data_IF_254701006537
#
_entry.id   IF_254701006537
#
_cell.length_a   1.000
_cell.length_b   1.000
_cell.length_c   1.000
_cell.angle_alpha   90.00
_cell.angle_beta   90.00
_cell.angle_gamma   90.00
#
_symmetry.space_group_name_H-M   'P 1'
#
loop_
_entity.id
_entity.type
_entity.pdbx_description
1 polymer ?
#
# COMPACT_ATOMS: atom_id res chain seq x y z
N UNK A 1 -18.07 -19.48 -8.94
CA UNK A 1 -16.46 -19.88 -8.48
C UNK A 1 -16.52 -19.26 -6.94
N UNK A 2 -16.50 -19.84 -5.80
CA UNK A 2 -16.32 -19.41 -4.20
C UNK A 2 -14.83 -19.11 -4.06
N UNK A 3 -14.34 -17.94 -3.54
CA UNK A 3 -12.94 -17.76 -3.23
C UNK A 3 -13.15 -17.31 -1.76
N UNK A 4 -12.63 -18.20 -0.67
CA UNK A 4 -12.44 -17.88 0.66
C UNK A 4 -11.27 -17.32 0.77
N UNK A 5 -10.88 -16.16 1.70
CA UNK A 5 -9.90 -15.81 2.53
C UNK A 5 -10.03 -15.99 3.35
N UNK A 6 -8.61 -17.01 3.91
CA UNK A 6 -8.53 -17.81 5.28
C UNK A 6 -6.97 -17.11 5.76
N UNK A 7 -7.72 -16.50 7.05
CA UNK A 7 -5.98 -15.94 7.61
C UNK A 7 -5.27 -16.84 8.50
N UNK A 8 -4.12 -17.23 8.13
CA UNK A 8 -3.31 -18.00 9.20
C UNK A 8 -2.69 -17.03 10.51
N UNK A 9 -3.37 -18.39 11.69
CA UNK A 9 -2.93 -17.75 12.88
C UNK A 9 -1.96 -18.57 13.36
N UNK A 10 -1.82 -19.48 13.01
CA UNK A 10 -0.57 -20.28 13.75
C UNK A 10 0.10 -20.89 12.82
N UNK A 11 1.69 -21.09 12.60
CA UNK A 11 2.88 -21.53 11.67
C UNK A 11 2.56 -23.34 11.40
N UNK A 12 1.70 -23.92 12.12
CA UNK A 12 1.42 -25.22 12.23
C UNK A 12 0.31 -25.26 10.93
N UNK A 13 -0.74 -24.39 10.82
CA UNK A 13 -1.78 -24.59 9.87
C UNK A 13 -1.06 -24.45 8.48
N UNK A 14 -0.18 -23.80 8.24
CA UNK A 14 1.17 -23.72 7.17
C UNK A 14 1.32 -25.24 6.60
N UNK A 15 1.72 -25.84 7.50
CA UNK A 15 1.92 -27.34 7.00
C UNK A 15 0.14 -28.49 6.54
N UNK A 16 -0.51 -28.25 7.65
CA UNK A 16 -2.25 -28.49 6.81
C UNK A 16 -2.46 -28.23 5.73
N UNK A 17 -2.28 -26.81 5.08
CA UNK A 17 -2.39 -26.25 4.08
C UNK A 17 -1.84 -26.44 3.10
N UNK A 18 -0.60 -27.06 3.42
CA UNK A 18 0.60 -27.95 2.20
C UNK A 18 -0.07 -29.44 1.94
N UNK A 19 -0.38 -30.09 2.99
CA UNK A 19 -1.11 -31.29 3.05
C UNK A 19 -2.75 -31.42 1.92
N UNK A 20 -3.49 -30.18 2.15
CA UNK A 20 -4.43 -29.59 2.02
C UNK A 20 -4.75 -29.51 0.42
N UNK A 21 -3.52 -28.58 -0.37
CA UNK A 21 -2.64 -28.54 -1.58
C UNK A 21 -1.96 -29.90 -2.13
N UNK A 22 -1.74 -30.91 -1.69
CA UNK A 22 -1.56 -31.99 -2.15
C UNK A 22 -2.66 -32.91 -2.44
N UNK A 23 -3.39 -32.94 -1.53
CA UNK A 23 -4.84 -33.66 -1.83
C UNK A 23 -5.63 -32.59 -3.04
N UNK A 24 -5.18 -31.46 -3.54
CA UNK A 24 -6.12 -30.99 -4.61
C UNK A 24 -7.32 -30.27 -3.84
N UNK A 25 -7.37 -29.73 -2.79
CA UNK A 25 -8.63 -29.14 -2.54
C UNK A 25 -9.00 -28.48 -1.94
N UNK A 26 -7.60 -27.42 -1.95
CA UNK A 26 -7.56 -25.75 -2.19
C UNK A 26 -6.19 -25.58 -2.74
N UNK A 27 -6.43 -24.13 -3.31
CA UNK A 27 -5.21 -23.59 -4.00
C UNK A 27 -5.21 -22.68 -3.26
N UNK A 28 -3.64 -22.69 -2.27
CA UNK A 28 -3.28 -21.54 -2.19
C UNK A 28 -2.71 -19.87 -2.66
N UNK A 29 -3.67 -18.92 -2.74
CA UNK A 29 -4.12 -17.95 -3.70
C UNK A 29 -3.05 -17.26 -2.76
N UNK A 30 -1.68 -17.15 -2.60
CA UNK A 30 -1.08 -16.12 -2.36
C UNK A 30 -1.14 -14.95 -2.79
N UNK A 31 -1.83 -14.47 -1.91
CA UNK A 31 -2.58 -12.61 -2.58
C UNK A 31 -0.87 -12.18 -2.28
N UNK A 32 -0.13 -11.67 -4.03
CA UNK A 32 0.42 -10.52 -3.98
C UNK A 32 0.62 -9.47 -2.87
N UNK A 33 0.59 -9.68 -1.94
CA UNK A 33 0.70 -8.55 -0.82
C UNK A 33 1.29 -7.69 -1.69
N UNK A 34 0.84 -6.19 -2.44
CA UNK A 34 1.49 -5.69 -3.11
C UNK A 34 2.79 -5.05 -2.50
N UNK A 35 3.90 -5.28 -3.05
CA UNK A 35 5.37 -4.96 -2.44
C UNK A 35 5.11 -3.32 -2.02
N UNK A 36 5.66 -3.53 -0.63
CA UNK A 36 5.85 -2.41 0.06
C UNK A 36 6.28 -1.22 -0.46
N UNK A 37 6.06 -0.54 -1.81
CA UNK A 37 6.43 0.37 -2.76
C UNK A 37 6.10 1.58 -2.39
N UNK A 38 7.00 2.18 -1.58
CA UNK A 38 7.11 3.83 -0.86
C UNK A 38 6.65 4.21 -1.94
N UNK A 39 5.70 4.96 -1.22
CA UNK A 39 4.90 6.25 -2.12
C UNK A 39 6.00 7.03 -2.71
N UNK A 40 6.81 6.95 -1.81
CA UNK A 40 8.22 8.21 -2.54
C UNK A 40 8.12 7.51 -4.30
N UNK A 41 8.34 6.46 -4.70
CA UNK A 41 8.88 5.86 -5.46
C UNK A 41 7.47 5.45 -6.90
N UNK A 42 6.76 5.63 -5.91
CA UNK A 42 4.98 5.66 -7.02
C UNK A 42 4.86 6.86 -7.25
N UNK A 43 5.12 8.01 -6.92
CA UNK A 43 5.26 9.27 -7.03
C UNK A 43 6.13 10.19 -7.34
N UNK A 44 7.10 9.59 -7.74
CA UNK A 44 8.39 10.01 -8.04
C UNK A 44 8.71 10.16 -9.55
N UNK A 45 8.52 11.98 -9.93
CA UNK A 45 8.54 12.40 -11.03
C UNK A 45 7.39 12.65 -12.08
N UNK A 46 6.17 12.33 -11.25
CA UNK A 46 4.80 12.34 -11.47
C UNK A 46 4.50 14.11 -11.40
N UNK A 47 4.61 14.77 -10.50
CA UNK A 47 4.97 16.34 -10.42
C UNK A 47 5.53 16.68 -11.31
N UNK A 48 4.76 17.75 -12.01
CA UNK A 48 6.21 18.56 -12.93
C UNK A 48 6.41 19.96 -11.70
N UNK A 49 8.07 19.58 -11.77
CA UNK A 49 8.67 21.09 -11.46
C UNK A 49 7.69 22.77 -11.10
N UNK A 50 7.50 22.91 -12.29
CA UNK A 50 5.93 24.53 -12.02
C UNK A 50 5.09 23.91 -11.05
N UNK A 51 4.44 22.67 -10.93
CA UNK A 51 3.06 22.62 -10.13
C UNK A 51 3.86 22.71 -9.05
N UNK A 52 5.04 21.99 -8.76
CA UNK A 52 5.24 21.49 -7.41
C UNK A 52 5.33 23.36 -6.87
N UNK A 53 6.43 23.87 -7.57
CA UNK A 53 6.94 25.36 -7.09
C UNK A 53 5.48 26.46 -7.21
N UNK A 54 4.35 26.16 -7.86
CA UNK A 54 3.02 27.14 -7.63
C UNK A 54 2.57 26.55 -5.72
N UNK A 55 2.74 25.28 -5.67
CA UNK A 55 1.70 24.39 -4.71
C UNK A 55 2.77 25.33 -3.26
N UNK A 56 4.19 24.78 -3.53
CA UNK A 56 5.10 25.61 -2.55
C UNK A 56 4.94 26.80 -2.46
N UNK A 57 4.91 27.76 -3.22
CA UNK A 57 4.55 29.50 -3.00
C UNK A 57 3.00 29.13 -2.17
N UNK A 58 1.82 28.82 -2.66
CA UNK A 58 0.69 28.71 -1.84
C UNK A 58 0.35 28.32 -0.60
N UNK A 59 1.10 27.47 -0.25
CA UNK A 59 1.52 27.06 1.25
C UNK A 59 2.07 27.92 1.91
N UNK A 60 3.31 28.24 1.50
CA UNK A 60 4.05 29.05 2.17
C UNK A 60 3.31 30.95 2.67
N UNK A 61 2.62 31.03 1.35
CA UNK A 61 1.44 32.06 1.59
C UNK A 61 0.44 32.12 2.95
N UNK A 62 -0.26 30.63 2.67
CA UNK A 62 -0.82 29.98 3.83
C UNK A 62 0.00 30.07 5.16
N UNK A 63 1.06 29.94 5.11
CA UNK A 63 1.56 30.13 6.09
C UNK A 63 1.75 31.67 7.01
N UNK A 64 3.01 32.17 6.17
CA UNK A 64 2.47 33.56 6.78
C UNK A 64 1.18 34.63 6.71
N UNK A 65 0.15 34.13 6.42
CA UNK A 65 -1.46 34.62 6.48
C UNK A 65 -1.53 33.82 8.11
N UNK A 66 -1.39 32.39 8.82
CA UNK A 66 -1.77 32.28 9.70
C UNK A 66 -0.20 32.62 10.49
N UNK A 67 0.77 33.06 10.32
CA UNK A 67 1.50 33.88 11.54
C UNK A 67 1.37 34.95 11.73
N UNK A 68 0.45 35.79 10.31
CA UNK A 68 0.46 36.91 10.84
C UNK A 68 -1.11 37.28 10.79
N UNK A 69 -1.82 35.83 11.86
CA UNK A 69 -2.91 36.49 12.10
C UNK A 69 -2.63 35.94 13.61
N UNK A 70 -1.59 35.29 14.46
CA UNK A 70 -1.31 35.38 15.53
C UNK A 70 -0.51 36.67 16.06
#
# INVERSE_FOLDING_TARGET
MDTVLIQLTTPKTMKLLLELEELHLLRVLKRNISSDIKLSDKYAGKLSADVAEVLQKQIEQSRNEWESNI
#
